data_IF_038882492708
#
_entry.id   IF_038882492708
#
_cell.length_a   1.000
_cell.length_b   1.000
_cell.length_c   1.000
_cell.angle_alpha   90.00
_cell.angle_beta   90.00
_cell.angle_gamma   90.00
#
_symmetry.space_group_name_H-M   'P 1'
#
loop_
_entity.id
_entity.type
_entity.pdbx_description
1 polymer ?
#
# COMPACT_ATOMS: atom_id res chain seq x y z
N UNK A 1 19.66 4.61 35.29
CA UNK A 1 19.40 5.45 33.83
C UNK A 1 20.24 5.71 32.89
N UNK A 2 21.36 5.02 32.68
CA UNK A 2 21.95 4.89 31.81
C UNK A 2 21.73 3.83 31.01
N UNK A 3 21.20 2.75 31.12
CA UNK A 3 20.21 1.67 30.23
C UNK A 3 18.97 1.58 30.06
N UNK A 4 18.29 2.77 30.73
CA UNK A 4 17.26 3.68 29.81
C UNK A 4 17.47 4.64 29.12
N UNK A 5 18.50 5.26 28.99
CA UNK A 5 18.94 5.96 27.91
C UNK A 5 19.67 5.42 26.67
N UNK A 6 19.75 4.11 27.14
CA UNK A 6 20.55 3.39 25.74
C UNK A 6 19.36 2.61 25.13
N UNK A 7 18.45 2.23 25.94
CA UNK A 7 16.92 1.89 25.55
C UNK A 7 16.16 2.71 24.78
N UNK A 8 16.21 3.70 25.06
CA UNK A 8 15.35 4.70 24.31
C UNK A 8 16.17 4.99 23.03
N UNK A 9 17.81 5.55 22.86
CA UNK A 9 18.32 5.34 21.64
C UNK A 9 17.91 3.92 20.77
N UNK A 10 18.08 3.10 20.85
CA UNK A 10 17.99 2.01 20.41
C UNK A 10 16.29 2.29 19.35
N UNK A 11 15.42 2.32 20.67
CA UNK A 11 14.48 2.61 19.87
C UNK A 11 14.06 3.80 18.57
N UNK A 12 14.63 5.01 18.99
CA UNK A 12 15.02 5.87 17.84
C UNK A 12 15.51 5.22 16.84
N UNK A 13 16.54 4.80 16.75
CA UNK A 13 17.40 3.94 15.38
C UNK A 13 16.27 2.98 15.16
N UNK A 14 15.87 2.13 15.33
CA UNK A 14 15.10 1.16 15.13
C UNK A 14 13.68 1.67 14.28
N UNK A 15 13.04 2.69 14.99
CA UNK A 15 12.15 3.21 14.51
C UNK A 15 12.60 3.96 12.99
N UNK A 16 13.52 5.12 12.84
CA UNK A 16 14.24 5.38 12.01
C UNK A 16 14.49 4.26 10.66
N UNK A 17 15.21 3.70 10.94
CA UNK A 17 15.49 2.63 10.10
C UNK A 17 14.23 1.97 9.68
N UNK A 18 13.26 1.67 10.18
CA UNK A 18 11.65 1.17 9.54
C UNK A 18 11.41 2.47 9.00
N UNK A 19 11.39 3.57 9.30
CA UNK A 19 10.42 4.59 8.75
C UNK A 19 11.39 4.72 7.13
N UNK A 20 12.97 4.75 7.11
CA UNK A 20 13.37 4.36 5.79
C UNK A 20 13.42 3.69 4.74
N UNK A 21 13.09 2.25 5.53
CA UNK A 21 12.23 1.39 4.25
C UNK A 21 11.34 1.53 3.80
N UNK A 22 10.24 2.17 4.67
CA UNK A 22 8.96 2.57 4.02
C UNK A 22 8.55 3.29 3.15
N UNK A 23 9.73 3.17 2.50
CA UNK A 23 9.17 4.24 1.11
C UNK A 23 7.84 3.38 0.37
N UNK A 24 6.78 4.20 -0.07
CA UNK A 24 5.96 3.62 -1.13
C UNK A 24 5.84 3.77 -2.53
N UNK A 25 6.25 2.11 -2.65
CA UNK A 25 6.21 1.45 -3.83
C UNK A 25 5.00 0.53 -4.53
N UNK A 26 3.86 1.04 -4.38
CA UNK A 26 2.94 0.79 -5.01
C UNK A 26 1.76 1.48 -6.00
N UNK A 27 1.46 1.26 -7.14
CA UNK A 27 0.45 1.82 -8.37
C UNK A 27 -0.49 2.58 -7.63
N UNK A 28 -0.48 4.03 -8.09
CA UNK A 28 -2.19 4.64 -7.51
C UNK A 28 -2.93 4.00 -8.69
N UNK A 29 -4.08 4.47 -8.24
CA UNK A 29 -5.55 3.70 -9.20
C UNK A 29 -5.85 5.03 -10.06
N UNK A 30 -6.10 4.23 -11.27
CA UNK A 30 -6.06 5.65 -12.53
C UNK A 30 -7.44 6.19 -12.36
N UNK A 31 -7.65 7.53 -12.48
CA UNK A 31 -9.00 8.56 -12.37
C UNK A 31 -9.53 8.27 -13.67
N UNK A 32 -9.92 6.80 -14.36
CA UNK A 32 -10.97 6.18 -15.16
C UNK A 32 -12.28 6.28 -14.70
N UNK A 33 -13.21 6.02 -15.95
CA UNK A 33 -14.80 5.30 -15.47
C UNK A 33 -14.44 4.29 -14.97
N UNK A 34 -14.06 3.18 -14.86
CA UNK A 34 -14.03 1.91 -14.29
C UNK A 34 -13.29 1.97 -13.23
N UNK A 35 -12.55 2.83 -12.55
CA UNK A 35 -12.09 2.88 -11.39
C UNK A 35 -12.22 3.95 -10.30
N UNK A 36 -13.43 4.61 -11.11
CA UNK A 36 -14.19 6.10 -9.97
C UNK A 36 -15.31 5.06 -9.21
N UNK A 37 -14.63 5.63 -7.89
CA UNK A 37 -15.94 5.08 -7.00
C UNK A 37 -16.22 3.64 -6.65
N UNK A 38 -15.22 3.08 -6.88
CA UNK A 38 -14.83 1.57 -6.37
C UNK A 38 -14.00 1.77 -5.51
N UNK A 39 -15.20 1.26 -4.58
CA UNK A 39 -14.87 0.89 -2.99
C UNK A 39 -15.13 -0.65 -2.66
N UNK A 40 -15.17 -2.14 -3.18
CA UNK A 40 -15.47 -2.77 -3.06
C UNK A 40 -14.43 -3.53 -3.53
N UNK A 41 -13.33 -4.24 -2.87
CA UNK A 41 -12.61 -5.52 -3.71
C UNK A 41 -13.04 -6.21 -4.28
N UNK A 42 -13.95 -6.82 -4.14
CA UNK A 42 -14.67 -8.19 -5.02
C UNK A 42 -14.52 -7.54 -6.45
N UNK A 43 -15.29 -6.27 -6.75
CA UNK A 43 -14.90 -5.58 -8.11
C UNK A 43 -13.48 -5.28 -8.53
N UNK A 44 -12.76 -4.79 -7.67
CA UNK A 44 -11.47 -5.34 -8.02
C UNK A 44 -11.07 -6.65 -8.87
N UNK A 45 -11.30 -7.74 -8.05
CA UNK A 45 -10.77 -8.85 -8.51
C UNK A 45 -11.10 -9.12 -9.94
N UNK A 46 -12.82 -8.82 -10.52
CA UNK A 46 -13.23 -9.15 -11.73
C UNK A 46 -12.01 -8.63 -12.41
N UNK A 47 -11.06 -7.83 -12.64
CA UNK A 47 -10.05 -7.75 -13.58
C UNK A 47 -8.94 -7.97 -13.15
N UNK A 48 -8.57 -8.19 -11.92
CA UNK A 48 -7.42 -8.00 -11.05
C UNK A 48 -7.17 -9.60 -10.33
N UNK A 49 -7.90 -10.17 -10.34
CA UNK A 49 -7.64 -11.55 -10.48
C UNK A 49 -7.04 -12.43 -11.27
N UNK A 50 -5.91 -13.66 -10.44
CA UNK A 50 -5.09 -14.70 -11.64
C UNK A 50 -5.78 -15.01 -12.90
N UNK A 51 -5.99 -14.77 -13.83
CA UNK A 51 -6.02 -15.43 -15.26
C UNK A 51 -7.43 -14.39 -16.12
N UNK A 52 -7.46 -13.41 -15.37
CA UNK A 52 -7.65 -11.68 -15.48
C UNK A 52 -7.41 -10.76 -16.79
N UNK A 53 -7.92 -9.90 -16.87
CA UNK A 53 -7.62 -8.98 -18.02
C UNK A 53 -6.11 -8.46 -17.37
N UNK A 54 -6.23 -7.81 -16.27
CA UNK A 54 -4.95 -7.72 -15.51
C UNK A 54 -4.77 -7.75 -14.32
N UNK A 55 -4.01 -8.86 -14.28
CA UNK A 55 -3.88 -9.56 -12.48
C UNK A 55 -2.67 -8.90 -12.23
N UNK A 56 -3.07 -9.06 -10.70
CA UNK A 56 -2.36 -8.78 -9.47
C UNK A 56 -0.64 -9.65 -9.90
N UNK A 57 0.92 -8.81 -9.62
CA UNK A 57 2.19 -9.53 -10.08
C UNK A 57 1.98 -10.55 -8.75
N UNK A 58 2.72 -11.44 -9.18
CA UNK A 58 3.00 -12.47 -8.23
C UNK A 58 3.74 -11.82 -7.02
N UNK A 59 4.00 -10.43 -6.70
CA UNK A 59 4.75 -10.01 -5.83
C UNK A 59 4.19 -9.11 -4.98
N UNK A 60 2.72 -9.31 -5.59
CA UNK A 60 1.55 -8.67 -4.36
C UNK A 60 1.67 -9.09 -3.34
N UNK A 61 1.60 -8.55 -1.83
CA UNK A 61 1.46 -8.70 -0.71
C UNK A 61 -0.14 -9.30 -0.59
N UNK A 62 0.07 -10.47 0.27
CA UNK A 62 -0.96 -11.58 0.35
C UNK A 62 -2.18 -10.74 1.20
N UNK A 63 -2.22 -9.26 1.66
CA UNK A 63 -3.24 -8.76 1.87
C UNK A 63 -4.17 -8.32 1.01
N UNK A 64 -5.96 -8.57 1.29
CA UNK A 64 -6.84 -8.38 0.00
C UNK A 64 -7.16 -6.87 0.34
N UNK A 65 -6.67 -6.00 1.12
CA UNK A 65 -7.76 -4.77 1.30
C UNK A 65 -7.24 -3.69 0.53
N UNK A 66 -7.11 -3.96 -0.93
CA UNK A 66 -7.05 -2.67 -1.77
C UNK A 66 -6.45 -1.58 -1.69
N UNK A 67 -7.39 -1.07 -1.16
CA UNK A 67 -7.69 0.73 -0.85
C UNK A 67 -6.92 0.96 0.00
N UNK A 68 -5.94 0.18 0.77
CA UNK A 68 -5.31 0.26 1.98
C UNK A 68 -3.69 1.29 1.52
N UNK A 69 -3.42 0.39 0.47
CA UNK A 69 -1.90 0.96 -0.16
C UNK A 69 -2.61 2.00 -1.47
N UNK A 70 -3.67 1.19 -2.61
CA UNK A 70 -3.92 1.79 -3.95
C UNK A 70 -4.93 2.86 -3.71
N UNK A 71 -4.54 4.18 -3.79
CA UNK A 71 -5.52 5.64 -3.37
C UNK A 71 -5.90 5.93 -4.91
N UNK A 72 -6.65 6.24 -5.27
CA UNK A 72 -7.14 6.78 -6.21
C UNK A 72 -6.32 8.49 -5.86
N UNK A 73 -5.96 8.91 -7.25
CA UNK A 73 -5.73 10.02 -7.69
C UNK A 73 -6.69 10.97 -7.70
N UNK A 74 -6.48 12.29 -6.43
CA UNK A 74 -7.26 12.87 -6.55
C UNK A 74 -7.87 13.53 -7.98
N UNK A 75 -8.62 13.55 -8.51
CA UNK A 75 -8.93 14.31 -9.87
C UNK A 75 -8.68 15.90 -9.67
N UNK A 76 -7.52 16.07 -10.64
CA UNK A 76 -7.18 17.78 -10.28
C UNK A 76 -8.15 18.42 -11.20
N UNK A 77 -9.14 19.03 -10.72
CA UNK A 77 -10.15 20.08 -10.83
C UNK A 77 -9.06 21.17 -11.37
#
# INVERSE_FOLDING_TARGET
MKNSLLFALFILIVVGFLFSISGKKYPQMPADTSHLGVTDTAVCMGCHEAGKLYPRKATHPPKFECLKCHKQKRKKT
#
